data_IF_487130428145
#
_entry.id   IF_487130428145
#
_cell.length_a   1.000
_cell.length_b   1.000
_cell.length_c   1.000
_cell.angle_alpha   90.00
_cell.angle_beta   90.00
_cell.angle_gamma   90.00
#
_symmetry.space_group_name_H-M   'P 1'
#
loop_
_entity.id
_entity.type
_entity.pdbx_description
1 polymer ?
#
# COMPACT_ATOMS: atom_id res chain seq x y z
N UNK A 1 17.12 -10.55 2.33
CA UNK A 1 15.52 -11.04 1.32
C UNK A 1 16.42 -12.14 0.55
N UNK A 2 17.34 -12.40 0.52
CA UNK A 2 18.12 -12.85 -0.69
C UNK A 2 17.62 -14.29 -1.05
N UNK A 3 17.11 -14.74 0.13
CA UNK A 3 16.84 -16.49 0.34
C UNK A 3 15.36 -16.94 0.77
N UNK A 4 14.25 -16.02 0.88
CA UNK A 4 12.64 -16.45 0.71
C UNK A 4 12.34 -16.56 -0.37
N UNK A 5 11.43 -17.94 -0.51
CA UNK A 5 10.72 -18.37 -1.88
C UNK A 5 9.59 -17.35 -1.77
N UNK A 6 9.84 -16.83 -2.77
CA UNK A 6 8.54 -15.92 -2.69
C UNK A 6 7.39 -16.84 -3.21
N UNK A 7 7.60 -17.66 -4.46
CA UNK A 7 6.52 -18.47 -4.95
C UNK A 7 5.20 -19.07 -3.87
N UNK A 8 5.32 -19.08 -2.59
CA UNK A 8 5.27 -19.66 -1.20
C UNK A 8 3.66 -18.81 -1.26
N UNK A 9 3.69 -17.45 -1.63
CA UNK A 9 2.89 -16.13 -1.50
C UNK A 9 2.18 -16.20 -2.98
N UNK A 10 2.32 -16.94 -3.78
CA UNK A 10 1.52 -17.08 -5.15
C UNK A 10 0.39 -17.69 -4.97
N UNK A 11 -0.69 -17.25 -5.56
CA UNK A 11 -1.86 -17.57 -5.93
C UNK A 11 -2.29 -17.61 -6.56
N UNK A 12 -2.51 -18.98 -7.32
CA UNK A 12 -2.74 -19.40 -9.08
C UNK A 12 -4.29 -19.88 -9.77
N UNK A 13 -4.89 -19.32 -10.22
CA UNK A 13 -5.98 -19.94 -10.65
C UNK A 13 -6.02 -21.32 -10.95
N UNK A 14 -7.22 -21.84 -11.99
CA UNK A 14 -7.19 -23.11 -12.18
C UNK A 14 -6.40 -23.89 -13.59
N UNK A 15 -6.70 -22.64 -13.90
CA UNK A 15 -5.70 -22.11 -15.63
C UNK A 15 -4.10 -21.82 -15.19
N UNK A 16 -3.66 -22.15 -14.33
CA UNK A 16 -2.26 -21.66 -14.35
C UNK A 16 -1.97 -19.91 -14.01
N UNK A 17 -2.68 -19.26 -14.34
CA UNK A 17 -2.68 -17.79 -14.02
C UNK A 17 -2.68 -17.56 -12.57
N UNK A 18 -1.64 -16.16 -12.51
CA UNK A 18 -1.76 -15.66 -11.25
C UNK A 18 -2.73 -14.80 -11.28
N UNK A 19 -3.46 -15.16 -9.82
CA UNK A 19 -4.63 -14.47 -8.93
C UNK A 19 -3.87 -13.30 -8.46
N UNK A 20 -2.88 -13.63 -7.38
CA UNK A 20 -2.31 -12.98 -6.59
C UNK A 20 -1.02 -13.01 -6.23
N UNK A 21 0.07 -12.22 -6.46
CA UNK A 21 1.77 -12.09 -6.42
C UNK A 21 2.11 -11.18 -5.41
N UNK A 22 3.10 -11.95 -4.27
CA UNK A 22 3.40 -11.12 -3.25
C UNK A 22 4.02 -10.11 -3.89
N UNK A 23 4.10 -8.92 -3.28
CA UNK A 23 4.33 -7.38 -3.77
C UNK A 23 4.88 -6.54 -2.83
N UNK A 24 5.57 -5.33 -2.99
CA UNK A 24 5.73 -4.34 -2.37
C UNK A 24 4.82 -3.13 -2.39
N UNK A 25 4.12 -2.97 -1.76
CA UNK A 25 2.76 -2.09 -2.24
C UNK A 25 2.89 -0.94 -1.31
N UNK A 26 3.06 0.55 -2.01
CA UNK A 26 3.09 1.85 -1.39
C UNK A 26 1.52 2.20 -1.25
N UNK A 27 0.31 2.30 -0.50
CA UNK A 27 -0.76 3.00 -0.73
C UNK A 27 -0.68 4.24 -0.38
N UNK A 28 -1.23 5.04 -0.77
CA UNK A 28 -1.49 6.95 -0.58
C UNK A 28 -2.67 7.03 -0.71
N UNK A 29 -3.60 7.30 0.54
CA UNK A 29 -4.99 7.96 0.74
C UNK A 29 -4.54 8.90 0.43
N UNK A 30 -5.93 9.90 -0.30
CA UNK A 30 -5.69 11.28 -0.53
C UNK A 30 -7.08 11.70 -0.31
N UNK A 31 -7.21 12.98 0.52
CA UNK A 31 -8.77 13.89 0.15
C UNK A 31 -8.92 14.85 -0.81
N UNK A 32 -9.92 14.69 -0.87
CA UNK A 32 -10.58 16.08 -1.78
C UNK A 32 -10.74 15.57 -3.09
N UNK A 33 -11.41 16.75 -3.38
CA UNK A 33 -12.13 16.15 -5.30
C UNK A 33 -10.91 16.03 -6.12
N UNK A 34 -11.64 14.88 -7.28
CA UNK A 34 -10.77 14.15 -8.30
C UNK A 34 -9.68 15.39 -8.72
N UNK A 35 -10.41 16.76 -9.09
CA UNK A 35 -10.46 17.67 -10.13
C UNK A 35 -9.23 18.59 -9.52
N UNK A 36 -9.31 18.78 -7.66
CA UNK A 36 -7.57 19.38 -7.14
C UNK A 36 -7.12 18.47 -7.12
N UNK A 37 -7.12 17.02 -6.98
CA UNK A 37 -5.84 16.60 -6.78
C UNK A 37 -5.12 15.78 -7.94
N UNK A 38 -6.00 15.46 -8.97
CA UNK A 38 -5.22 14.81 -10.50
C UNK A 38 -3.87 15.20 -10.51
N UNK A 39 -3.62 16.61 -10.71
CA UNK A 39 -2.61 17.42 -11.04
C UNK A 39 -1.49 16.58 -9.76
N UNK A 40 -1.67 16.13 -9.12
CA UNK A 40 -0.75 15.61 -7.89
C UNK A 40 -0.47 14.03 -8.39
N UNK A 41 -1.86 13.09 -8.79
CA UNK A 41 -1.60 12.41 -9.20
C UNK A 41 -0.85 11.73 -10.38
N UNK A 42 -1.33 12.95 -10.96
CA UNK A 42 -0.31 12.36 -12.41
C UNK A 42 1.54 13.05 -12.26
N UNK A 43 2.13 13.80 -11.08
CA UNK A 43 3.25 13.93 -10.90
C UNK A 43 3.51 12.71 -9.92
N UNK A 44 2.98 12.00 -8.89
CA UNK A 44 3.51 10.64 -8.44
C UNK A 44 3.24 9.55 -9.52
N UNK A 45 2.45 9.83 -10.67
CA UNK A 45 3.05 8.20 -11.48
C UNK A 45 4.36 8.87 -12.28
N UNK A 46 4.17 9.88 -12.79
CA UNK A 46 5.67 10.38 -13.12
C UNK A 46 6.93 9.94 -12.17
N UNK A 47 6.86 10.36 -11.14
CA UNK A 47 8.06 9.74 -10.10
C UNK A 47 8.13 8.59 -9.89
N UNK A 48 7.27 7.74 -10.23
CA UNK A 48 7.37 6.10 -10.11
C UNK A 48 7.92 6.13 -11.71
N UNK A 49 7.40 6.30 -12.60
CA UNK A 49 8.22 6.06 -13.87
C UNK A 49 9.51 6.17 -14.04
N UNK A 50 9.62 7.39 -13.42
CA UNK A 50 11.14 7.54 -12.96
C UNK A 50 12.34 6.61 -12.71
N UNK A 51 11.41 6.12 -10.97
CA UNK A 51 11.77 5.46 -10.18
C UNK A 51 12.18 4.04 -11.11
N UNK A 52 11.26 3.42 -11.42
CA UNK A 52 11.00 1.77 -12.01
C UNK A 52 11.64 1.49 -13.42
N UNK A 53 11.30 3.18 -14.31
CA UNK A 53 11.20 3.09 -16.08
C UNK A 53 9.58 2.88 -16.10
N UNK A 54 9.55 3.09 -17.59
CA UNK A 54 8.79 2.87 -18.16
C UNK A 54 8.74 1.12 -18.62
N UNK A 55 8.99 0.67 -18.72
CA UNK A 55 9.58 -0.90 -19.57
C UNK A 55 9.43 -1.77 -18.20
N UNK A 56 9.41 -1.47 -17.18
CA UNK A 56 8.96 -1.98 -15.97
C UNK A 56 7.10 -2.63 -16.35
N UNK A 57 6.74 -1.76 -16.90
CA UNK A 57 5.34 -1.68 -17.35
C UNK A 57 4.56 -2.36 -18.37
N UNK A 58 3.88 -3.60 -18.91
CA UNK A 58 3.52 -4.58 -19.78
C UNK A 58 1.94 -3.98 -20.46
N UNK A 59 1.46 -4.04 -19.44
CA UNK A 59 -0.44 -3.70 -19.94
C UNK A 59 -0.76 -2.26 -19.10
N UNK A 60 -1.92 -1.80 -19.13
CA UNK A 60 -2.27 -1.35 -18.88
C UNK A 60 -4.57 -1.54 -19.40
N UNK A 61 -5.13 -0.87 -17.90
CA UNK A 61 -7.02 -1.30 -18.55
C UNK A 61 -7.36 -0.09 -19.11
N UNK A 62 -7.69 -0.28 -20.29
CA UNK A 62 -8.93 0.63 -20.89
C UNK A 62 -9.81 0.88 -20.09
N UNK A 63 -10.76 2.16 -20.39
CA UNK A 63 -12.15 2.47 -20.03
C UNK A 63 -13.31 1.29 -19.82
N UNK A 64 -12.71 0.70 -21.09
CA UNK A 64 -13.86 -0.57 -20.80
C UNK A 64 -13.53 -1.60 -20.54
N UNK A 65 -12.60 -2.08 -19.55
CA UNK A 65 -12.04 -2.71 -18.57
C UNK A 65 -10.89 -3.90 -19.28
N UNK A 66 -10.40 -3.57 -20.86
CA UNK A 66 -9.66 -4.88 -21.63
C UNK A 66 -8.16 -3.98 -21.38
N UNK A 67 -7.44 -4.91 -21.53
CA UNK A 67 -5.87 -5.08 -21.04
C UNK A 67 -5.15 -4.84 -22.40
N UNK A 68 -4.42 -4.10 -22.53
CA UNK A 68 -3.54 -3.21 -23.58
C UNK A 68 -2.43 -3.52 -23.24
N UNK A 69 -1.30 -3.62 -24.63
CA UNK A 69 -0.16 -3.28 -24.39
C UNK A 69 0.03 -1.85 -23.82
N UNK A 70 0.94 -1.20 -22.59
CA UNK A 70 1.57 -0.58 -22.29
C UNK A 70 2.55 0.37 -23.74
N UNK A 71 2.61 1.75 -23.37
CA UNK A 71 3.02 2.54 -24.14
C UNK A 71 3.35 3.93 -23.92
N UNK A 72 4.47 4.77 -24.06
CA UNK A 72 4.42 5.53 -24.49
C UNK A 72 3.53 6.73 -24.66
N UNK A 73 2.75 6.97 -25.59
CA UNK A 73 1.79 6.99 -26.32
C UNK A 73 0.52 7.34 -25.06
N UNK A 74 0.44 5.85 -24.85
CA UNK A 74 -0.87 6.17 -23.62
C UNK A 74 -0.48 6.51 -21.84
N UNK A 75 0.87 6.07 -21.61
CA UNK A 75 1.41 7.23 -20.46
C UNK A 75 0.74 8.61 -20.19
N UNK A 76 1.53 9.33 -21.94
CA UNK A 76 1.52 10.65 -22.13
C UNK A 76 0.20 11.43 -22.05
N UNK A 77 -1.48 10.11 -22.42
CA UNK A 77 -2.20 10.36 -22.69
C UNK A 77 -2.68 10.39 -20.79
N UNK A 78 -2.66 9.39 -20.77
CA UNK A 78 -3.62 9.49 -19.10
C UNK A 78 -2.45 10.66 -18.12
N UNK A 79 -1.49 10.95 -18.38
CA UNK A 79 -0.68 12.38 -17.57
C UNK A 79 -1.80 13.15 -18.01
N UNK A 80 -1.75 13.83 -19.88
CA UNK A 80 -2.26 14.93 -19.76
C UNK A 80 -3.89 14.99 -19.65
N UNK A 81 -4.65 13.66 -19.32
CA UNK A 81 -6.09 13.80 -18.77
C UNK A 81 -5.96 14.25 -17.22
N UNK A 82 -5.49 13.79 -16.48
CA UNK A 82 -5.03 14.10 -14.73
C UNK A 82 -5.07 15.90 -14.85
N UNK A 83 -4.01 16.06 -15.94
CA UNK A 83 -3.12 17.48 -15.37
C UNK A 83 -4.64 18.67 -16.19
N UNK A 84 -5.17 17.80 -17.05
CA UNK A 84 -5.97 18.88 -17.45
C UNK A 84 -7.60 17.96 -16.94
N UNK A 85 -7.97 17.60 -15.91
CA UNK A 85 -8.94 17.15 -15.40
C UNK A 85 -10.13 17.61 -15.35
N UNK A 86 -11.39 17.48 -16.60
CA UNK A 86 -12.32 17.96 -16.23
C UNK A 86 -13.14 18.13 -14.87
N UNK A 87 -12.86 19.92 -14.34
CA UNK A 87 -14.55 19.80 -13.38
C UNK A 87 -15.72 19.47 -12.93
N UNK A 88 -15.99 18.77 -14.27
CA UNK A 88 -17.37 18.40 -14.24
C UNK A 88 -17.14 16.65 -14.29
N UNK A 89 -16.13 16.20 -14.06
CA UNK A 89 -15.69 14.79 -14.17
C UNK A 89 -15.70 14.13 -12.60
N UNK A 90 -16.10 13.50 -12.03
CA UNK A 90 -16.44 12.94 -10.77
C UNK A 90 -15.25 11.63 -10.90
N UNK A 91 -15.15 11.28 -11.71
CA UNK A 91 -13.78 9.74 -10.85
C UNK A 91 -12.84 9.65 -11.81
N UNK A 92 -11.87 9.05 -11.54
CA UNK A 92 -10.55 8.40 -12.68
C UNK A 92 -10.34 7.34 -12.18
N UNK A 93 -10.19 5.94 -13.22
CA UNK A 93 -8.94 4.97 -12.53
C UNK A 93 -8.28 5.01 -13.81
N UNK A 94 -6.82 4.83 -13.40
CA UNK A 94 -5.74 4.57 -13.81
C UNK A 94 -5.43 2.92 -13.62
N UNK A 95 -4.94 1.88 -14.41
CA UNK A 95 -4.04 1.05 -14.05
C UNK A 95 -3.19 0.24 -15.02
N UNK A 96 -2.40 0.15 -15.15
CA UNK A 96 -1.17 -0.01 -15.22
C UNK A 96 -0.23 -1.42 -14.57
N UNK A 97 0.25 -2.36 -15.33
CA UNK A 97 0.30 -3.57 -14.35
C UNK A 97 2.12 -4.56 -15.30
N UNK A 98 2.64 -5.05 -14.98
CA UNK A 98 4.05 -5.24 -15.26
C UNK A 98 3.51 -7.02 -15.84
N UNK A 99 2.31 -7.64 -15.68
CA UNK A 99 1.68 -8.76 -15.87
C UNK A 99 0.85 -8.45 -17.35
N UNK A 100 0.93 -9.31 -18.01
CA UNK A 100 0.29 -9.40 -19.40
C UNK A 100 -1.04 -9.96 -19.13
N UNK A 101 -2.00 -9.05 -20.12
CA UNK A 101 -3.31 -9.64 -20.28
C UNK A 101 -4.41 -9.38 -18.95
N UNK A 102 -3.96 -8.59 -17.85
CA UNK A 102 -4.36 -8.46 -16.56
C UNK A 102 -3.82 -9.23 -15.74
N UNK A 103 -3.18 -9.88 -16.10
CA UNK A 103 -2.49 -10.81 -14.54
C UNK A 103 -1.91 -9.88 -13.63
N UNK A 104 -2.04 -10.21 -12.48
CA UNK A 104 -0.34 -9.36 -11.74
C UNK A 104 0.45 -9.66 -11.59
N UNK A 105 1.47 -8.51 -12.34
CA UNK A 105 3.10 -8.91 -11.76
C UNK A 105 3.29 -8.07 -10.77
N UNK A 106 5.43 -8.18 -10.71
CA UNK A 106 5.35 -7.48 -9.76
C UNK A 106 5.53 -5.87 -9.76
N UNK A 107 5.66 -5.05 -10.72
CA UNK A 107 5.29 -3.72 -11.37
C UNK A 107 3.72 -3.14 -10.92
N UNK A 108 3.10 -2.03 -10.78
CA UNK A 108 1.94 -1.58 -10.92
C UNK A 108 1.59 -0.01 -10.59
N UNK A 109 1.43 0.76 -11.37
CA UNK A 109 0.10 2.08 -10.63
C UNK A 109 -1.08 1.77 -10.67
N UNK A 110 -1.92 2.24 -9.73
CA UNK A 110 -3.56 2.26 -10.03
C UNK A 110 -4.05 3.21 -9.22
N UNK A 111 -4.38 4.04 -9.64
CA UNK A 111 -5.10 5.21 -9.30
C UNK A 111 -6.69 5.16 -9.36
N UNK A 112 -7.63 5.07 -7.98
CA UNK A 112 -9.14 5.03 -8.32
C UNK A 112 -9.40 6.33 -7.23
N UNK A 113 -10.24 7.04 -8.20
CA UNK A 113 -11.00 8.21 -7.01
C UNK A 113 -12.51 8.49 -7.73
N UNK A 114 -13.54 9.11 -6.54
CA UNK A 114 -14.65 8.82 -7.15
C UNK A 114 -14.86 10.09 -6.77
N UNK A 115 -16.84 10.71 -6.58
CA UNK A 115 -17.29 11.46 -5.86
C UNK A 115 -16.73 11.61 -4.39
N UNK A 116 -16.28 12.51 -4.27
CA UNK A 116 -16.25 13.22 -2.74
C UNK A 116 -17.38 13.75 -2.39
N UNK A 117 -18.40 12.75 -1.77
CA UNK A 117 -19.49 13.50 -1.32
C UNK A 117 -20.13 13.32 -0.04
N UNK A 118 -20.72 14.00 0.83
CA UNK A 118 -20.93 14.21 2.00
C UNK A 118 -21.72 12.72 2.18
N UNK A 119 -22.15 11.91 1.32
CA UNK A 119 -22.94 10.68 2.37
C UNK A 119 -21.46 9.69 2.43
N UNK A 120 -20.52 9.78 1.84
CA UNK A 120 -19.44 9.19 2.13
C UNK A 120 -18.00 9.78 2.79
N UNK A 121 -18.20 9.74 4.18
CA UNK A 121 -16.99 11.10 4.47
C UNK A 121 -15.91 10.29 4.81
N UNK A 122 -15.83 8.79 4.66
CA UNK A 122 -14.29 7.82 4.70
C UNK A 122 -13.98 8.05 3.46
N UNK A 123 -14.52 8.46 2.25
CA UNK A 123 -13.95 8.13 1.22
C UNK A 123 -12.92 8.74 0.84
N UNK A 124 -11.62 8.00 0.41
CA UNK A 124 -10.84 8.56 -0.17
C UNK A 124 -10.43 8.09 -1.19
N UNK A 125 -9.68 8.85 -2.08
CA UNK A 125 -8.46 8.63 -3.49
C UNK A 125 -7.55 7.95 -2.91
N UNK A 126 -7.15 7.15 -4.06
CA UNK A 126 -6.55 6.01 -3.49
C UNK A 126 -5.32 6.34 -4.69
N UNK A 127 -4.07 6.43 -5.17
CA UNK A 127 -2.92 6.03 -5.39
C UNK A 127 -1.91 5.13 -5.28
N UNK A 128 -1.85 3.88 -5.73
CA UNK A 128 -0.95 2.76 -5.43
C UNK A 128 0.05 2.73 -6.30
N UNK A 129 1.42 2.27 -6.01
CA UNK A 129 2.59 1.80 -6.79
C UNK A 129 2.74 0.37 -6.30
N UNK A 130 3.31 -0.37 -7.12
CA UNK A 130 3.67 -2.11 -6.25
C UNK A 130 5.15 -1.92 -6.56
N UNK A 131 6.40 -2.53 -6.43
CA UNK A 131 7.23 -3.63 -6.75
C UNK A 131 7.77 -4.57 -6.43
N UNK A 132 8.44 -5.40 -6.90
CA UNK A 132 8.37 -6.83 -7.01
C UNK A 132 9.02 -6.44 -5.27
N UNK A 133 8.64 -7.49 -4.40
CA UNK A 133 9.43 -7.97 -3.11
C UNK A 133 10.44 -8.31 -3.48
N UNK A 134 11.47 -8.72 -4.78
CA UNK A 134 13.01 -8.87 -4.82
C UNK A 134 13.74 -7.85 -5.13
N UNK A 135 12.65 -6.72 -5.06
CA UNK A 135 13.61 -5.43 -5.29
C UNK A 135 14.69 -4.59 -4.53
N UNK A 136 14.36 -5.07 -3.31
CA UNK A 136 15.65 -4.93 -2.35
C UNK A 136 16.81 -5.92 -1.78
N UNK A 137 16.67 -6.90 -3.20
CA UNK A 137 17.78 -8.05 -3.65
C UNK A 137 18.82 -7.17 -4.40
N UNK A 138 18.68 -6.10 -4.87
CA UNK A 138 18.86 -5.51 -6.25
C UNK A 138 19.56 -3.92 -5.75
N UNK A 139 18.39 -3.25 -4.84
CA UNK A 139 18.61 -1.82 -5.03
C UNK A 139 18.33 -1.60 -3.27
N UNK A 140 18.51 -0.35 -3.32
CA UNK A 140 19.20 -0.18 -1.30
C UNK A 140 17.46 0.46 -1.16
N UNK A 141 17.03 0.13 0.58
CA UNK A 141 15.78 0.49 1.29
C UNK A 141 15.72 1.66 1.60
N UNK A 142 17.04 2.34 1.17
CA UNK A 142 17.01 4.05 1.35
C UNK A 142 16.33 4.63 0.15
N UNK A 143 16.42 3.98 -1.03
CA UNK A 143 15.59 4.67 -2.03
C UNK A 143 14.26 4.58 -2.24
N UNK A 144 14.07 3.46 -1.90
CA UNK A 144 12.46 3.36 -1.91
C UNK A 144 11.62 3.94 -0.62
N UNK A 145 13.06 4.75 0.62
CA UNK A 145 12.07 5.33 1.45
C UNK A 145 12.15 7.00 0.60
N UNK A 146 13.16 7.28 0.62
CA UNK A 146 13.22 8.47 -0.87
C UNK A 146 12.04 8.67 -1.44
N UNK A 147 12.04 7.31 -2.26
CA UNK A 147 10.56 7.64 -3.63
C UNK A 147 9.28 7.84 -2.71
N UNK A 148 9.13 7.11 -1.26
CA UNK A 148 8.10 7.46 -0.75
C UNK A 148 7.50 8.55 -0.04
N UNK A 149 8.87 9.21 0.69
CA UNK A 149 8.96 10.31 0.75
C UNK A 149 8.75 11.28 -0.34
N UNK A 150 9.24 11.43 -1.53
CA UNK A 150 8.63 12.57 -2.81
C UNK A 150 7.72 12.28 -2.84
N UNK A 151 6.88 11.12 -3.09
CA UNK A 151 5.62 11.22 -2.90
C UNK A 151 4.66 11.98 -2.21
N UNK A 152 4.79 11.24 -0.97
CA UNK A 152 4.03 11.77 0.00
C UNK A 152 4.19 13.66 0.15
N UNK A 153 5.14 13.78 -0.60
CA UNK A 153 5.42 15.79 -0.61
C UNK A 153 5.51 16.41 -1.86
N UNK A 154 4.95 15.21 -2.57
CA UNK A 154 3.98 15.51 -4.51
C UNK A 154 2.38 15.79 -4.20
N UNK A 155 2.16 14.83 -3.34
CA UNK A 155 0.74 14.96 -3.40
C UNK A 155 -0.08 15.23 -1.77
N UNK A 156 -1.55 15.20 -1.63
CA UNK A 156 -2.17 15.29 -0.54
C UNK A 156 -2.87 14.44 0.26
N UNK A 157 -1.12 13.93 0.49
CA UNK A 157 -1.54 12.31 0.92
C UNK A 157 -1.58 12.26 2.37
N UNK A 158 -2.82 12.16 2.79
CA UNK A 158 -3.67 11.81 4.37
C UNK A 158 -2.99 10.67 5.28
N UNK A 159 -3.24 9.78 4.81
CA UNK A 159 -2.18 8.24 5.26
C UNK A 159 -1.49 7.32 4.18
N UNK A 160 -0.15 6.78 4.30
CA UNK A 160 0.30 6.30 3.41
C UNK A 160 0.76 5.05 4.13
N UNK A 161 0.65 3.67 3.46
CA UNK A 161 1.24 2.54 4.00
C UNK A 161 2.07 1.85 3.03
N UNK A 162 3.24 1.51 3.38
CA UNK A 162 4.27 0.75 3.00
C UNK A 162 4.40 -0.86 3.36
N UNK A 163 4.38 -1.72 2.40
CA UNK A 163 4.62 -3.02 3.14
C UNK A 163 4.47 -4.45 2.31
N UNK A 164 4.74 -5.16 2.30
CA UNK A 164 4.44 -6.81 1.66
C UNK A 164 3.08 -6.90 1.19
N UNK A 165 2.82 -7.06 0.31
CA UNK A 165 0.64 -7.12 -0.17
C UNK A 165 0.56 -8.16 -1.00
N UNK A 166 -0.50 -8.89 -0.74
CA UNK A 166 -0.96 -10.05 -2.34
C UNK A 166 -1.44 -9.25 -3.15
N UNK A 167 -1.05 -8.92 -3.93
CA UNK A 167 -1.16 -7.62 -4.83
C UNK A 167 -2.13 -8.94 -5.42
N UNK A 168 -2.86 -8.32 -6.22
CA UNK A 168 -4.10 -8.71 -7.23
C UNK A 168 -4.64 -7.39 -8.23
N UNK A 169 -5.54 -7.97 -9.46
CA UNK A 169 -5.90 -7.07 -10.15
C UNK A 169 -7.36 -7.13 -9.97
N UNK A 170 -8.31 -6.03 -9.81
CA UNK A 170 -10.00 -6.63 -10.13
C UNK A 170 -10.43 -7.75 -10.81
N UNK A 171 -9.71 -8.11 -11.91
CA UNK A 171 -10.23 -9.69 -12.41
C UNK A 171 -9.96 -10.73 -11.98
N UNK A 172 -8.36 -10.73 -10.85
CA UNK A 172 -8.34 -11.61 -9.87
C UNK A 172 -9.09 -11.72 -8.48
N UNK A 173 -9.34 -10.61 -8.30
CA UNK A 173 -9.41 -10.79 -6.51
C UNK A 173 -10.38 -11.58 -6.24
N UNK A 174 -11.60 -11.78 -7.09
CA UNK A 174 -12.72 -12.67 -6.68
C UNK A 174 -12.22 -14.52 -6.49
N UNK A 175 -11.25 -14.90 -7.13
CA UNK A 175 -10.37 -15.87 -7.08
C UNK A 175 -9.49 -15.86 -5.90
N UNK A 176 -8.77 -14.48 -6.00
CA UNK A 176 -7.29 -14.34 -4.78
C UNK A 176 -7.99 -14.57 -3.42
N UNK A 177 -8.72 -13.94 -3.14
CA UNK A 177 -9.43 -12.94 -1.50
C UNK A 177 -9.71 -14.28 -1.08
N UNK A 178 -10.48 -15.43 -1.10
CA UNK A 178 -10.79 -16.63 0.04
C UNK A 178 -9.05 -17.26 0.06
N UNK A 179 -8.19 -17.24 -0.62
CA UNK A 179 -6.37 -18.10 0.04
C UNK A 179 -5.55 -16.98 0.52
N UNK A 180 -5.94 -15.29 0.37
CA UNK A 180 -5.35 -14.93 0.48
C UNK A 180 -5.78 -14.68 2.24
N UNK A 181 -7.08 -14.54 2.84
CA UNK A 181 -7.84 -14.29 3.88
C UNK A 181 -7.24 -15.70 4.87
N UNK A 182 -6.41 -17.20 4.42
CA UNK A 182 -6.31 -17.82 4.83
C UNK A 182 -5.01 -18.03 4.89
N UNK A 183 -4.04 -16.77 4.39
CA UNK A 183 -2.91 -16.47 4.59
C UNK A 183 -2.65 -15.56 6.00
N UNK A 184 -3.02 -14.45 5.83
CA UNK A 184 -3.10 -13.56 6.24
C UNK A 184 -3.31 -13.39 7.97
N UNK A 185 -4.14 -14.13 8.60
CA UNK A 185 -3.94 -14.85 9.90
C UNK A 185 -2.51 -15.07 10.37
N UNK A 186 -1.67 -15.54 9.72
CA UNK A 186 0.13 -16.19 9.98
C UNK A 186 0.98 -15.50 9.34
N UNK A 187 0.71 -14.32 7.86
CA UNK A 187 1.09 -13.55 7.72
C UNK A 187 1.29 -11.91 8.30
N UNK A 188 1.63 -11.34 9.29
CA UNK A 188 1.57 -10.31 10.24
C UNK A 188 1.87 -9.28 9.03
N UNK A 189 3.03 -9.59 8.67
CA UNK A 189 3.51 -8.06 7.83
C UNK A 189 3.10 -7.89 6.48
N UNK A 190 1.99 -8.50 5.60
CA UNK A 190 1.43 -8.66 4.64
C UNK A 190 -0.29 -7.93 5.19
N UNK A 191 -0.34 -7.38 3.57
CA UNK A 191 -2.02 -6.68 3.49
C UNK A 191 -2.65 -7.75 2.38
N UNK A 192 -4.03 -7.60 2.64
CA UNK A 192 -4.96 -8.34 1.64
C UNK A 192 -4.70 -7.14 0.17
N UNK A 193 -4.16 -6.22 -0.01
CA UNK A 193 -4.28 -5.49 -1.24
C UNK A 193 -5.88 -4.80 -1.65
N UNK A 194 -6.70 -4.97 -0.71
CA UNK A 194 -8.15 -4.49 -0.84
C UNK A 194 -8.33 -2.83 -1.86
N UNK A 195 -8.93 -2.96 -3.14
CA UNK A 195 -9.44 -1.62 -3.34
C UNK A 195 -10.10 -1.25 -2.67
N UNK A 196 -11.52 -1.78 -2.10
CA UNK A 196 -12.57 -0.93 -1.51
C UNK A 196 -12.16 -0.19 -0.15
N UNK A 197 -10.58 -0.94 0.46
CA UNK A 197 -10.53 -0.25 1.68
C UNK A 197 -10.26 1.53 1.71
N UNK A 198 -10.05 1.95 0.35
CA UNK A 198 -9.88 3.16 0.11
C UNK A 198 -11.69 4.13 0.97
N UNK A 199 -12.51 3.29 0.29
CA UNK A 199 -14.18 3.97 0.81
C UNK A 199 -13.92 4.37 2.40
N UNK A 200 -13.04 3.80 3.46
CA UNK A 200 -12.94 3.89 4.74
C UNK A 200 -11.69 4.42 5.21
N UNK A 201 -11.18 4.85 4.51
CA UNK A 201 -9.94 5.38 4.72
C UNK A 201 -9.50 7.07 4.69
N UNK A 202 -10.42 7.63 4.58
CA UNK A 202 -10.61 9.52 4.56
C UNK A 202 -10.80 9.67 6.00
N UNK A 203 -9.20 10.50 6.65
CA UNK A 203 -8.89 10.78 8.11
C UNK A 203 -8.85 9.34 8.68
N UNK A 204 -8.15 8.08 7.99
CA UNK A 204 -8.14 7.28 9.20
C UNK A 204 -6.34 6.69 8.24
N UNK A 205 -6.01 5.95 9.41
CA UNK A 205 -4.96 4.55 8.93
C UNK A 205 -5.66 3.31 9.52
N UNK A 206 -4.91 2.05 8.46
CA UNK A 206 -5.44 0.83 8.86
C UNK A 206 -4.72 0.50 9.76
N UNK A 207 -3.45 -0.25 9.87
CA UNK A 207 -2.80 -0.59 10.83
C UNK A 207 -1.31 -0.71 10.60
N UNK A 208 -0.12 -0.82 11.56
CA UNK A 208 1.37 -0.73 11.00
C UNK A 208 1.54 -1.63 9.92
N UNK A 209 2.09 -1.22 9.49
CA UNK A 209 3.49 -1.33 8.21
C UNK A 209 4.53 -1.25 7.99
N UNK A 210 4.98 -1.64 7.31
CA UNK A 210 6.80 -1.87 7.31
C UNK A 210 6.77 0.22 7.07
N UNK A 211 6.36 0.76 6.29
CA UNK A 211 6.71 2.29 6.29
C UNK A 211 5.27 2.54 6.43
N UNK A 212 4.82 4.25 8.15
CA UNK A 212 3.07 4.62 7.71
C UNK A 212 3.42 6.21 7.54
N UNK A 213 2.94 6.68 6.49
CA UNK A 213 2.79 8.40 6.45
C UNK A 213 1.50 8.69 7.35
N UNK A 214 1.56 9.61 8.19
CA UNK A 214 0.35 10.53 8.68
C UNK A 214 0.47 11.37 8.38
N UNK A 215 -0.36 12.33 8.04
CA UNK A 215 -0.30 14.01 7.82
C UNK A 215 -0.08 14.57 9.36
N UNK A 216 -0.53 16.03 9.25
CA UNK A 216 -0.28 16.70 10.12
C UNK A 216 -1.25 16.02 11.23
N UNK A 217 -2.82 16.26 10.99
CA UNK A 217 -4.26 15.90 11.21
C UNK A 217 -3.89 14.57 11.95
N UNK A 218 -3.64 13.74 10.87
CA UNK A 218 -3.46 11.89 11.60
C UNK A 218 -2.09 12.28 12.75
N UNK A 219 -1.37 12.76 12.83
CA UNK A 219 -0.66 13.18 13.91
C UNK A 219 -0.94 13.43 14.83
N UNK A 220 -1.32 14.48 14.62
CA UNK A 220 -2.46 15.51 16.06
C UNK A 220 -3.37 14.24 16.54
N UNK A 221 -4.11 13.68 16.14
CA UNK A 221 -5.26 12.65 16.78
C UNK A 221 -4.06 11.79 17.32
N UNK A 222 -2.84 11.34 17.33
CA UNK A 222 -2.00 10.57 17.75
C UNK A 222 -0.68 11.01 18.61
N UNK A 223 -2.06 12.02 19.07
CA UNK A 223 -0.75 13.14 20.45
C UNK A 223 0.36 14.00 19.87
N UNK A 224 0.23 14.21 18.25
CA UNK A 224 1.21 15.45 17.93
C UNK A 224 2.53 14.55 17.62
N UNK A 225 3.19 15.20 16.66
CA UNK A 225 4.85 14.77 15.89
C UNK A 225 5.52 14.09 17.26
N UNK A 226 6.25 15.48 17.84
CA UNK A 226 6.51 15.12 19.21
C UNK A 226 6.50 13.72 19.77
N UNK A 227 5.16 13.22 20.39
CA UNK A 227 4.68 12.24 21.08
C UNK A 227 4.91 10.87 20.13
N UNK A 228 4.70 11.40 19.00
CA UNK A 228 5.24 10.09 17.86
C UNK A 228 6.64 9.96 18.09
N UNK A 229 7.48 10.50 17.89
CA UNK A 229 9.31 10.57 17.90
C UNK A 229 9.82 10.26 19.27
N UNK A 230 9.05 10.39 20.49
CA UNK A 230 9.13 9.95 22.06
C UNK A 230 9.09 9.21 21.85
N UNK A 231 7.76 8.77 21.51
CA UNK A 231 7.12 6.74 21.75
C UNK A 231 7.85 5.40 20.92
N UNK A 232 8.55 6.22 19.54
CA UNK A 232 9.31 5.53 19.11
C UNK A 232 10.79 5.48 18.82
N UNK A 233 11.49 5.79 19.83
CA UNK A 233 12.84 5.90 20.10
C UNK A 233 13.80 5.45 19.00
N UNK A 234 14.12 4.32 19.13
CA UNK A 234 14.22 3.15 18.22
C UNK A 234 13.69 3.26 16.76
N UNK A 235 12.76 3.59 15.99
CA UNK A 235 12.11 3.86 14.59
C UNK A 235 13.48 5.05 14.06
N UNK A 236 13.02 4.59 12.86
CA UNK A 236 13.15 5.69 12.20
C UNK A 236 12.07 6.45 11.74
N UNK A 237 12.02 8.12 11.81
CA UNK A 237 11.29 8.59 12.12
C UNK A 237 11.57 9.86 11.62
N UNK A 238 11.02 9.78 9.91
CA UNK A 238 11.12 10.99 8.98
C UNK A 238 10.22 12.59 9.37
N UNK A 239 10.61 13.44 9.62
CA UNK A 239 9.67 14.83 9.37
C UNK A 239 9.42 15.34 8.05
N UNK A 240 8.39 15.34 7.16
CA UNK A 240 8.12 16.20 5.68
C UNK A 240 7.67 17.27 6.67
N UNK A 241 7.44 17.73 5.58
CA UNK A 241 6.42 19.21 5.26
C UNK A 241 4.93 19.29 5.49
N UNK A 242 4.27 18.00 5.65
CA UNK A 242 2.88 18.03 5.89
C UNK A 242 2.49 16.59 6.47
N UNK A 243 3.42 16.71 7.43
CA UNK A 243 3.42 15.39 8.23
C UNK A 243 4.74 14.44 9.08
N UNK A 244 4.37 13.04 8.78
CA UNK A 244 5.38 12.02 9.53
C UNK A 244 5.61 11.17 8.56
N UNK A 245 6.60 9.94 8.20
CA UNK A 245 7.23 8.90 8.28
C UNK A 245 7.83 7.91 9.00
N UNK A 246 6.91 7.27 9.39
CA UNK A 246 7.15 5.99 10.42
C UNK A 246 8.11 4.79 9.87
N UNK A 247 9.43 4.62 10.22
CA UNK A 247 9.77 3.17 9.44
C UNK A 247 10.16 2.23 10.59
N UNK A 248 8.88 0.68 11.15
CA UNK A 248 8.73 0.32 11.95
C UNK A 248 9.71 -0.52 11.92
N UNK A 249 10.66 -0.66 10.75
CA UNK A 249 11.77 -2.38 10.57
C UNK A 249 12.96 -1.51 9.80
N UNK A 250 13.99 -2.15 9.69
CA UNK A 250 14.73 -1.72 8.47
C UNK A 250 14.60 -2.65 7.47
N UNK A 251 14.12 -3.85 7.61
CA UNK A 251 13.71 -4.34 5.47
C UNK A 251 11.78 -4.25 5.98
N UNK A 252 11.22 -4.74 5.27
CA UNK A 252 10.01 -4.98 5.23
C UNK A 252 9.63 -6.22 5.91
N UNK A 253 8.93 -6.36 6.81
CA UNK A 253 8.67 -7.92 7.50
C UNK A 253 7.31 -8.63 6.68
N UNK A 254 8.09 -9.96 7.31
CA UNK A 254 7.05 -11.09 6.75
C UNK A 254 6.09 -11.26 8.16
N UNK A 255 6.60 -11.40 9.17
CA UNK A 255 6.04 -11.55 10.50
C UNK A 255 4.99 -12.76 9.85
N UNK A 256 5.85 -13.76 10.18
CA UNK A 256 5.49 -15.46 10.33
C UNK A 256 5.16 -15.74 12.04
N UNK A 257 3.87 -15.47 12.27
CA UNK A 257 3.95 -15.99 13.72
C UNK A 257 4.03 -17.34 14.00
N UNK A 258 3.78 -18.51 13.12
CA UNK A 258 4.29 -19.68 13.43
C UNK A 258 6.01 -19.25 13.84
N UNK A 259 6.64 -18.52 13.32
CA UNK A 259 7.90 -18.12 13.63
C UNK A 259 8.35 -17.66 15.53
N UNK A 260 7.14 -17.20 15.41
CA UNK A 260 6.99 -16.00 17.07
C UNK A 260 7.35 -14.41 16.52
N UNK A 261 7.21 -14.17 14.46
CA UNK A 261 7.55 -13.03 13.98
C UNK A 261 8.31 -12.24 14.36
N UNK A 262 9.70 -13.39 14.32
CA UNK A 262 10.79 -12.09 15.40
C UNK A 262 11.57 -11.23 14.03
N UNK A 263 10.97 -10.85 13.08
CA UNK A 263 11.26 -9.78 12.02
C UNK A 263 10.12 -8.28 12.15
N UNK A 264 9.29 -8.28 12.93
CA UNK A 264 8.51 -7.60 12.94
C UNK A 264 9.02 -5.91 13.50
N UNK A 265 10.25 -5.95 13.81
CA UNK A 265 10.77 -4.64 14.99
C UNK A 265 9.93 -3.66 15.60
N UNK A 266 9.70 -2.61 15.28
CA UNK A 266 8.52 -1.86 15.91
C UNK A 266 7.60 -1.54 15.37
N UNK A 267 6.86 -2.24 15.05
CA UNK A 267 5.42 -2.46 14.36
C UNK A 267 4.41 -2.82 15.27
N UNK A 268 4.66 -3.04 16.66
CA UNK A 268 3.72 -3.46 17.78
C UNK A 268 3.73 -1.59 17.82
N UNK A 269 4.78 -0.91 18.85
CA UNK A 269 4.61 -0.02 18.88
C UNK A 269 3.89 1.22 17.66
N UNK A 270 4.46 0.97 17.10
CA UNK A 270 3.76 1.89 15.71
C UNK A 270 1.81 1.22 15.33
N UNK A 271 1.66 -0.03 15.70
CA UNK A 271 0.18 -0.22 15.91
C UNK A 271 -0.41 0.48 17.17
N UNK A 272 0.47 0.63 18.08
CA UNK A 272 -0.32 1.39 19.52
C UNK A 272 -0.39 3.11 19.69
N UNK A 273 0.79 3.31 18.71
CA UNK A 273 0.74 4.83 18.97
C UNK A 273 -0.34 5.53 17.76
N UNK A 274 -0.13 4.44 16.98
CA UNK A 274 -1.40 4.76 15.41
C UNK A 274 -2.89 4.17 15.92
N UNK A 275 -2.70 3.73 16.98
CA UNK A 275 -4.46 3.24 17.25
C UNK A 275 -5.43 4.52 17.13
N UNK A 276 -5.50 5.35 17.50
CA UNK A 276 -6.32 6.29 17.57
C UNK A 276 -6.63 6.84 16.12
N UNK A 277 -5.97 6.88 15.17
CA UNK A 277 -6.14 7.19 13.59
C UNK A 277 -6.89 6.27 13.11
N UNK A 278 -6.72 4.59 13.56
CA UNK A 278 -7.01 3.59 13.11
C UNK A 278 -8.62 3.83 12.30
N UNK A 279 -8.86 3.05 11.26
CA UNK A 279 -10.32 3.05 10.72
C UNK A 279 -11.31 2.08 11.48
N UNK A 280 -12.61 2.69 11.71
CA UNK A 280 -13.07 1.40 12.14
C UNK A 280 -13.71 0.65 11.72
N UNK A 281 -13.43 -1.23 11.06
CA UNK A 281 -13.76 -1.45 10.31
C UNK A 281 -15.00 -2.87 10.80
N UNK A 282 -16.37 -2.39 11.22
CA UNK A 282 -17.19 -3.34 11.93
C UNK A 282 -17.61 -4.04 10.59
N UNK A 283 -17.66 -5.28 10.24
CA UNK A 283 -18.04 -6.73 9.72
C UNK A 283 -17.95 -6.75 7.59
N UNK A 284 -17.78 -5.66 7.17
CA UNK A 284 -18.01 -5.18 5.75
C UNK A 284 -16.58 -5.13 5.47
N UNK A 285 -15.29 -5.32 5.91
CA UNK A 285 -13.77 -4.73 5.28
C UNK A 285 -13.45 -5.86 4.22
N UNK A 286 -13.80 -7.23 4.41
CA UNK A 286 -13.49 -8.14 3.62
C UNK A 286 -14.39 -8.95 3.25
N UNK A 287 -16.10 -8.70 3.50
CA UNK A 287 -17.04 -9.64 2.90
C UNK A 287 -16.72 -11.02 2.85
N UNK A 288 -16.33 -11.63 4.16
CA UNK A 288 -16.16 -12.93 4.31
C UNK A 288 -16.57 -13.24 5.81
N UNK A 289 -17.84 -13.73 5.86
CA UNK A 289 -17.80 -14.02 7.57
C UNK A 289 -17.08 -14.75 8.28
N UNK A 290 -15.80 -15.85 7.78
CA UNK A 290 -14.85 -16.44 8.56
C UNK A 290 -13.66 -15.41 8.64
N UNK A 291 -13.49 -14.40 8.05
CA UNK A 291 -12.22 -13.52 8.65
C UNK A 291 -12.91 -12.58 9.67
N UNK A 292 -12.06 -12.76 10.70
CA UNK A 292 -12.26 -11.44 11.77
C UNK A 292 -11.09 -10.63 11.44
N UNK A 293 -11.95 -9.51 10.57
CA UNK A 293 -11.46 -8.14 10.24
C UNK A 293 -10.42 -7.31 11.47
N UNK A 294 -11.55 -7.04 12.94
CA UNK A 294 -10.93 -6.52 13.51
C UNK A 294 -10.05 -6.78 14.38
N UNK A 295 -9.83 -8.39 14.33
CA UNK A 295 -8.60 -9.51 14.83
C UNK A 295 -7.52 -8.79 14.02
N UNK A 296 -8.14 -8.95 12.93
CA UNK A 296 -6.52 -8.54 11.97
C UNK A 296 -5.74 -6.95 11.81
N UNK A 297 -6.46 -6.07 12.04
CA UNK A 297 -6.45 -4.76 12.26
C UNK A 297 -5.63 -4.88 13.45
N UNK A 298 -6.31 -5.41 14.82
CA UNK A 298 -5.49 -5.06 15.97
C UNK A 298 -4.48 -6.04 16.24
N UNK A 299 -3.78 -7.22 15.39
CA UNK A 299 -3.08 -8.17 15.05
C UNK A 299 -1.93 -7.99 16.31
N UNK A 300 -1.46 -7.11 16.00
CA UNK A 300 -0.23 -6.16 16.36
C UNK A 300 0.28 -5.96 17.87
N UNK A 301 -1.56 -5.20 18.63
CA UNK A 301 -1.77 -4.40 19.47
C UNK A 301 -0.89 -5.17 20.78
N UNK A 302 -0.96 -6.72 21.17
CA UNK A 302 -0.16 -7.30 22.08
C UNK A 302 0.76 -8.03 22.43
N UNK A 303 1.72 -7.76 20.86
CA UNK A 303 2.55 -8.01 20.72
C UNK A 303 4.01 -7.28 21.28
N UNK A 304 4.87 -7.93 21.42
CA UNK A 304 6.63 -7.34 21.98
C UNK A 304 6.90 -6.88 20.74
N UNK A 305 7.15 -5.73 21.00
CA UNK A 305 8.42 -5.17 20.15
C UNK A 305 9.65 -5.84 20.32
N UNK A 306 10.40 -6.01 19.03
CA UNK A 306 11.60 -6.83 18.68
C UNK A 306 12.77 -5.77 18.15
N UNK A 307 14.01 -5.99 18.27
CA UNK A 307 14.88 -5.35 17.58
C UNK A 307 14.44 -5.05 16.52
N UNK A 308 14.91 -3.22 15.99
CA UNK A 308 14.70 -2.73 15.03
C UNK A 308 15.37 -3.34 13.43
N UNK A 309 16.47 -3.28 13.45
CA UNK A 309 17.27 -4.44 12.93
C UNK A 309 16.72 -5.87 12.68
N UNK A 310 16.08 -5.57 11.83
CA UNK A 310 15.72 -7.14 11.46
C UNK A 310 16.27 -7.83 10.35
N UNK A 311 17.41 -7.48 9.94
CA UNK A 311 18.45 -8.19 8.43
C UNK A 311 18.49 -9.60 9.03
N UNK A 312 19.15 -9.61 10.27
CA UNK A 312 19.53 -10.61 10.53
C UNK A 312 18.28 -12.03 11.38
N UNK A 313 17.71 -11.90 11.54
CA UNK A 313 16.11 -12.11 12.32
C UNK A 313 15.51 -13.86 11.56
N UNK A 314 16.34 -14.58 10.95
CA UNK A 314 15.47 -15.96 10.46
C UNK A 314 15.04 -15.41 8.86
N UNK A 315 15.60 -15.56 8.04
CA UNK A 315 15.46 -15.90 6.66
C UNK A 315 16.14 -17.06 6.67
N UNK A 316 15.40 -18.00 5.83
CA UNK A 316 15.34 -19.59 6.22
C UNK A 316 17.06 -19.83 5.87
N UNK A 317 17.02 -21.16 6.70
CA UNK A 317 18.44 -21.63 5.97
C UNK A 317 18.24 -22.30 4.44
#
# INVERSE_FOLDING_TARGET
MKTLNWNKFEITTLRGHHAAVPALCCFFYMDGYVHEIAGELARGVERYIEFVGLDSLKSYASRSGVWKPMSKRQLDKDLRHLRDFPKDHIADHIRYDAGEGGQPGGFGVHISTDVYNDLFPNQAGLMRFDLPPQWLDEHEVEDVIEFVSDVCQIAHVQSGQVGLSFKTTPGSQSTAKPEILKMLPRYFGFSPCDFSLRDHMGGHTLTAHWLNYVNDALAAMAGGEETIVRALPDCEVRKLPKGVLIRGAKLPPIGDINRKAPDLGWLPEVARILKPTRVDISTTFLGQEDFDAVHWIERMDDLYTRPWDNSDNGQEP
#
